data_IF_876144474982
#
_entry.id   IF_876144474982
#
_cell.length_a   1.000
_cell.length_b   1.000
_cell.length_c   1.000
_cell.angle_alpha   90.00
_cell.angle_beta   90.00
_cell.angle_gamma   90.00
#
_symmetry.space_group_name_H-M   'P 1'
#
loop_
_entity.id
_entity.type
_entity.pdbx_description
1 polymer ?
#
# COMPACT_ATOMS: atom_id res chain seq x y z
N UNK A 1 -0.97 18.92 -9.02
CA UNK A 1 0.14 18.57 -8.08
C UNK A 1 -0.65 17.52 -7.40
N UNK A 2 -0.55 16.53 -7.30
CA UNK A 2 -0.64 15.39 -5.73
C UNK A 2 -0.07 15.83 -4.84
N UNK A 3 -0.80 16.35 -3.71
CA UNK A 3 -0.39 16.86 -2.42
C UNK A 3 0.63 15.63 -1.87
N UNK A 4 1.71 15.68 -0.88
CA UNK A 4 2.61 14.98 -0.35
C UNK A 4 1.74 13.70 0.16
N UNK A 5 2.40 12.59 -0.35
CA UNK A 5 1.59 11.39 -0.02
C UNK A 5 2.52 11.08 1.54
N UNK A 6 1.48 10.95 2.53
CA UNK A 6 1.96 10.46 3.84
C UNK A 6 2.13 8.83 3.72
N UNK A 7 3.35 8.66 3.60
CA UNK A 7 4.01 7.01 4.01
C UNK A 7 4.16 6.97 5.14
N UNK A 8 3.21 6.99 6.01
CA UNK A 8 3.32 7.36 7.63
C UNK A 8 2.15 5.86 7.79
N UNK A 9 1.18 5.59 7.73
CA UNK A 9 0.18 4.19 8.01
C UNK A 9 -0.98 4.30 7.10
N UNK A 10 -1.55 2.91 6.42
CA UNK A 10 -2.22 2.43 5.57
C UNK A 10 -3.63 3.73 6.28
N UNK A 11 -4.76 4.09 5.32
CA UNK A 11 -5.84 4.21 5.61
C UNK A 11 -7.02 3.60 6.05
N UNK A 12 -6.70 2.32 5.25
CA UNK A 12 -7.17 1.33 5.04
C UNK A 12 -7.30 0.29 5.69
N UNK A 13 -6.07 0.05 6.68
CA UNK A 13 -6.11 -1.00 7.63
C UNK A 13 -4.99 -0.30 8.80
N UNK A 14 -5.17 -0.85 10.19
CA UNK A 14 -4.75 -0.58 11.74
C UNK A 14 -3.58 -0.90 11.72
N UNK A 15 -3.36 -1.65 10.78
CA UNK A 15 -1.48 -2.03 10.93
C UNK A 15 -0.47 -1.01 10.93
N UNK A 16 0.68 -1.44 12.10
CA UNK A 16 1.65 -0.53 12.31
C UNK A 16 2.57 -0.31 11.37
N UNK A 17 2.71 -0.55 9.69
CA UNK A 17 3.84 -0.86 8.91
C UNK A 17 3.51 -0.18 7.98
N UNK A 18 3.80 1.00 7.45
CA UNK A 18 3.65 2.00 7.20
C UNK A 18 3.55 1.80 5.20
N UNK A 19 3.04 2.58 4.29
CA UNK A 19 2.69 2.24 3.26
C UNK A 19 4.27 2.78 2.45
N UNK A 20 4.22 1.65 1.15
CA UNK A 20 5.98 2.07 0.65
C UNK A 20 5.62 2.55 -0.48
N UNK A 21 6.28 3.43 -1.14
CA UNK A 21 6.65 3.71 -2.01
C UNK A 21 7.37 2.81 -3.26
N UNK A 22 7.04 2.65 -4.59
CA UNK A 22 7.87 1.32 -5.36
C UNK A 22 7.40 2.08 -7.05
N UNK A 23 8.05 1.63 -7.44
CA UNK A 23 8.32 1.94 -9.20
C UNK A 23 7.22 0.89 -9.98
N UNK A 24 7.00 1.08 -10.53
CA UNK A 24 6.27 0.15 -12.06
C UNK A 24 7.71 -0.10 -12.58
N UNK A 25 7.61 -1.54 -12.50
CA UNK A 25 8.80 -2.48 -13.55
C UNK A 25 7.88 -2.84 -14.66
N UNK A 26 6.66 -2.83 -15.19
CA UNK A 26 6.05 -3.69 -16.19
C UNK A 26 5.28 -2.44 -16.81
N UNK A 27 5.26 -2.67 -18.01
CA UNK A 27 4.57 -1.99 -19.13
C UNK A 27 3.06 -2.26 -19.21
N UNK A 28 2.34 -2.40 -18.21
CA UNK A 28 1.07 -2.51 -17.68
C UNK A 28 0.40 -1.05 -18.32
N UNK A 29 0.20 -1.04 -18.63
CA UNK A 29 -0.93 0.17 -19.48
C UNK A 29 0.05 1.66 -19.31
N UNK A 30 0.97 1.33 -19.87
CA UNK A 30 2.10 2.64 -20.31
C UNK A 30 2.83 2.96 -18.80
N UNK A 31 2.55 1.84 -17.65
CA UNK A 31 2.95 2.65 -16.53
C UNK A 31 4.44 2.06 -15.96
N UNK A 32 5.45 2.08 -17.12
CA UNK A 32 6.46 1.55 -16.65
C UNK A 32 7.16 2.69 -16.40
N UNK A 33 7.99 2.94 -14.71
CA UNK A 33 8.94 3.80 -14.41
C UNK A 33 7.79 4.64 -13.74
N UNK A 34 6.34 4.59 -13.56
CA UNK A 34 5.52 5.03 -12.52
C UNK A 34 5.73 4.88 -11.20
N UNK A 35 5.66 5.84 -10.03
CA UNK A 35 5.84 5.98 -8.91
C UNK A 35 4.11 5.42 -8.57
N UNK A 36 4.06 4.22 -7.51
CA UNK A 36 2.77 4.44 -6.51
C UNK A 36 3.47 4.00 -5.06
N UNK A 37 2.52 4.00 -4.27
CA UNK A 37 2.35 3.58 -3.65
C UNK A 37 0.86 2.24 -2.94
N UNK A 38 1.89 1.55 -2.34
CA UNK A 38 1.48 0.26 -1.72
C UNK A 38 1.24 -0.26 -0.35
N UNK A 39 0.14 -0.54 0.18
CA UNK A 39 0.15 -1.14 1.75
C UNK A 39 0.89 -2.77 1.17
N UNK A 40 2.13 -3.13 2.04
CA UNK A 40 2.97 -4.62 2.21
C UNK A 40 2.46 -5.10 3.35
N UNK A 41 1.46 -4.85 3.98
CA UNK A 41 1.40 -5.43 4.92
C UNK A 41 0.56 -6.83 5.14
N UNK A 42 1.21 -7.66 6.16
CA UNK A 42 0.68 -8.84 5.93
C UNK A 42 -0.53 -9.36 6.90
N UNK A 43 -1.08 -10.93 6.20
CA UNK A 43 -2.17 -10.99 7.07
C UNK A 43 -1.76 -11.15 8.58
N UNK A 44 -2.44 -10.63 9.26
CA UNK A 44 -2.01 -10.87 10.63
C UNK A 44 -3.33 -11.26 11.50
N UNK A 45 -3.32 -12.80 12.69
CA UNK A 45 -3.86 -12.67 13.58
C UNK A 45 -4.57 -11.50 14.30
N UNK A 46 -6.01 -11.13 13.96
CA UNK A 46 -6.50 -10.31 14.95
C UNK A 46 -6.70 -10.68 16.55
N UNK A 47 -6.69 -9.70 16.93
CA UNK A 47 -7.53 -10.27 18.77
C UNK A 47 -7.85 -11.04 19.07
N UNK A 48 -8.85 -11.67 18.48
CA UNK A 48 -9.94 -12.75 18.37
C UNK A 48 -9.49 -13.43 17.90
N UNK A 49 -8.22 -13.86 17.19
CA UNK A 49 -7.82 -15.44 16.27
C UNK A 49 -8.14 -15.10 14.56
N UNK A 50 -9.46 -13.98 14.57
CA UNK A 50 -9.58 -13.95 12.80
C UNK A 50 -8.64 -13.36 12.14
N UNK A 51 -7.96 -13.71 11.22
CA UNK A 51 -7.11 -13.26 10.60
C UNK A 51 -7.33 -12.14 9.41
N UNK A 52 -7.16 -11.25 9.89
CA UNK A 52 -6.89 -9.81 8.54
C UNK A 52 -6.78 -10.14 7.61
N UNK A 53 -7.82 -9.66 6.80
CA UNK A 53 -7.02 -9.97 5.00
C UNK A 53 -6.12 -9.42 4.80
N UNK A 54 -5.52 -9.35 3.72
CA UNK A 54 -4.40 -8.75 3.29
C UNK A 54 -5.36 -7.18 2.87
N UNK A 55 -4.44 -6.47 3.25
CA UNK A 55 -4.52 -5.14 2.70
C UNK A 55 -4.53 -4.96 0.80
N UNK A 56 -5.44 -4.34 0.58
CA UNK A 56 -5.21 -3.91 -1.18
C UNK A 56 -5.01 -2.55 -1.61
N UNK A 57 -4.72 -1.75 -0.54
CA UNK A 57 -4.70 -0.10 -0.38
C UNK A 57 -3.59 0.27 -2.01
N UNK A 58 -3.64 1.29 -2.32
CA UNK A 58 -2.88 1.49 -3.81
C UNK A 58 -3.29 2.88 -3.94
N UNK A 59 -2.80 3.83 -4.77
CA UNK A 59 -2.62 4.95 -5.01
C UNK A 59 -1.60 5.36 -6.25
N UNK A 60 -1.35 6.01 -6.95
CA UNK A 60 -0.58 6.95 -7.97
C UNK A 60 -0.07 7.83 -7.38
N UNK A 61 1.41 8.60 -7.69
CA UNK A 61 2.16 9.32 -6.87
C UNK A 61 2.55 10.49 -7.93
#
# INVERSE_FOLDING_TARGET
QYGPVLLTRCPDCPRPEPLKRLVSKTDENGNLGWEFVKCLSRPMAGRNGKILKKCTHFEWI
#
